data_IF_255453504041
#
_entry.id   IF_255453504041
#
_cell.length_a   1.000
_cell.length_b   1.000
_cell.length_c   1.000
_cell.angle_alpha   90.00
_cell.angle_beta   90.00
_cell.angle_gamma   90.00
#
_symmetry.space_group_name_H-M   'P 1'
#
loop_
_entity.id
_entity.type
_entity.pdbx_description
1 polymer ?
#
# COMPACT_ATOMS: atom_id res chain seq x y z
N UNK A 1 -6.02 4.46 8.53
CA UNK A 1 -5.22 3.44 8.93
C UNK A 1 -4.59 2.67 7.44
N UNK A 2 -2.92 2.90 7.53
CA UNK A 2 -2.28 1.84 6.01
C UNK A 2 -1.72 0.84 6.80
N UNK A 3 -1.56 -0.35 5.44
CA UNK A 3 -0.25 -0.92 5.91
C UNK A 3 0.64 -0.51 5.34
N UNK A 4 2.21 -1.13 5.74
CA UNK A 4 3.49 -0.66 5.52
C UNK A 4 4.22 -1.66 4.84
N UNK A 5 5.24 -1.86 3.99
CA UNK A 5 5.87 -2.95 4.07
C UNK A 5 7.26 -2.57 4.76
N UNK A 6 8.01 -3.74 5.46
CA UNK A 6 9.06 -3.93 6.45
C UNK A 6 9.95 -4.02 5.35
N UNK A 7 11.64 -3.84 6.04
CA UNK A 7 12.96 -4.28 5.06
C UNK A 7 13.21 -5.41 5.25
N UNK A 8 12.22 -6.72 5.30
CA UNK A 8 12.25 -8.08 4.98
C UNK A 8 11.70 -8.52 3.85
N UNK A 9 11.16 -7.24 2.95
CA UNK A 9 10.89 -7.33 1.13
C UNK A 9 11.79 -8.05 0.73
N UNK A 10 11.60 -9.09 -0.08
CA UNK A 10 12.35 -9.48 -1.19
C UNK A 10 11.47 -9.39 -2.35
N UNK A 11 11.04 -7.84 -2.59
CA UNK A 11 10.58 -7.69 -4.42
C UNK A 11 9.80 -8.53 -5.05
N UNK A 12 8.87 -9.67 -4.71
CA UNK A 12 8.62 -10.38 -5.35
C UNK A 12 7.21 -10.84 -6.54
N UNK A 13 6.93 -9.03 -6.54
CA UNK A 13 5.62 -8.45 -6.98
C UNK A 13 4.47 -9.22 -6.08
N UNK A 14 4.43 -9.60 -5.65
CA UNK A 14 3.22 -10.48 -5.22
C UNK A 14 1.97 -9.29 -4.77
N UNK A 15 2.36 -8.78 -3.81
CA UNK A 15 1.31 -7.36 -3.40
C UNK A 15 1.00 -6.47 -4.12
N UNK A 16 1.70 -5.93 -5.21
CA UNK A 16 1.21 -5.06 -6.15
C UNK A 16 -0.02 -5.54 -6.86
N UNK A 17 -0.32 -6.80 -7.40
CA UNK A 17 -1.32 -7.53 -8.37
C UNK A 17 -2.40 -7.04 -7.68
N UNK A 18 -2.44 -7.61 -6.31
CA UNK A 18 -3.63 -7.38 -5.38
C UNK A 18 -3.72 -6.28 -4.93
N UNK A 19 -3.27 -5.53 -4.73
CA UNK A 19 -3.43 -4.10 -4.27
C UNK A 19 -5.19 -3.42 -5.17
N UNK A 20 -6.11 -3.44 -4.37
CA UNK A 20 -7.62 -3.33 -5.40
C UNK A 20 -7.62 -1.49 -5.97
N UNK A 21 -6.70 -0.59 -5.42
CA UNK A 21 -6.43 0.66 -5.48
C UNK A 21 -4.58 0.64 -5.74
N UNK A 22 -4.41 0.00 -6.06
CA UNK A 22 -2.39 0.23 -6.81
C UNK A 22 -2.00 1.64 -6.21
N UNK A 23 -1.94 1.06 -4.70
CA UNK A 23 -1.70 1.59 -3.57
C UNK A 23 -0.08 1.51 -3.29
N UNK A 24 0.07 0.27 -3.62
CA UNK A 24 1.72 -0.01 -3.81
C UNK A 24 2.83 0.19 -4.95
N UNK A 25 3.84 1.03 -4.62
CA UNK A 25 4.54 0.57 -5.81
C UNK A 25 6.14 -0.17 -5.66
N UNK A 26 6.64 -1.11 -6.71
CA UNK A 26 7.99 -1.16 -6.78
C UNK A 26 9.05 -0.98 -5.93
N UNK A 27 10.11 -1.50 -6.05
CA UNK A 27 11.32 -0.68 -5.23
C UNK A 27 12.38 0.68 -6.71
N UNK A 28 11.79 0.29 -7.70
CA UNK A 28 12.56 1.06 -8.79
C UNK A 28 11.42 2.76 -8.22
N UNK A 29 10.24 2.50 -8.02
CA UNK A 29 9.10 3.53 -7.70
C UNK A 29 9.06 3.83 -6.39
N UNK A 30 9.85 3.44 -5.34
CA UNK A 30 9.95 3.60 -3.71
C UNK A 30 10.58 5.11 -3.67
N UNK A 31 10.11 6.12 -3.45
CA UNK A 31 10.52 7.35 -2.90
C UNK A 31 11.41 7.87 -1.65
N UNK A 32 11.50 6.35 -0.96
CA UNK A 32 12.77 6.47 -0.31
C UNK A 32 14.20 5.75 -0.64
N UNK A 33 13.97 5.01 -1.59
CA UNK A 33 14.80 4.25 -2.40
C UNK A 33 15.60 3.25 -1.09
N UNK A 34 15.05 2.86 -0.64
CA UNK A 34 14.78 1.44 0.43
C UNK A 34 15.31 0.24 -0.09
N UNK A 35 15.13 -0.16 -2.02
CA UNK A 35 15.22 -1.61 -2.08
C UNK A 35 14.10 -2.12 -1.89
N UNK A 36 13.12 -1.43 -1.05
CA UNK A 36 12.01 -2.64 -1.23
C UNK A 36 10.67 -2.00 -1.50
N UNK A 37 9.85 -2.83 -1.62
CA UNK A 37 8.09 -1.84 -2.03
C UNK A 37 7.89 -1.12 -1.22
N UNK A 38 6.48 0.00 -2.03
CA UNK A 38 6.47 0.99 -0.85
C UNK A 38 4.90 1.30 -0.93
N UNK A 39 3.95 1.52 0.10
CA UNK A 39 2.78 1.51 0.38
C UNK A 39 2.19 3.19 0.43
N UNK A 40 1.57 4.07 -0.44
CA UNK A 40 1.31 5.16 -0.37
C UNK A 40 0.23 5.12 0.47
N UNK A 41 0.40 5.82 2.05
CA UNK A 41 -0.65 5.81 3.07
C UNK A 41 -1.84 6.65 2.35
N UNK A 42 -2.10 7.28 1.45
CA UNK A 42 -2.50 8.44 0.92
C UNK A 42 -3.48 7.90 -0.12
N UNK A 43 -3.15 6.67 -0.70
CA UNK A 43 -4.03 5.68 -1.10
C UNK A 43 -4.60 4.59 -0.82
N UNK A 44 -4.13 3.65 0.37
CA UNK A 44 -4.34 2.42 0.97
C UNK A 44 -5.74 2.96 1.73
N UNK A 45 -6.88 1.78 0.93
CA UNK A 45 -7.73 1.98 1.61
C UNK A 45 -8.56 0.90 2.57
N UNK A 46 -7.42 0.44 3.45
CA UNK A 46 -7.83 -0.60 4.27
C UNK A 46 -8.35 -1.76 3.92
N UNK A 47 -8.08 -2.01 2.19
CA UNK A 47 -9.47 -3.25 1.52
C UNK A 47 -10.58 -2.89 1.79
N UNK A 48 -11.14 -1.83 3.06
CA UNK A 48 -12.73 -2.17 2.64
C UNK A 48 -13.14 -1.25 1.60
N UNK A 49 -14.38 -2.57 0.99
CA UNK A 49 -15.21 -2.14 0.60
C UNK A 49 -14.99 -3.61 -1.11
N UNK A 50 -13.37 -4.10 -0.54
CA UNK A 50 -12.77 -4.79 -1.38
C UNK A 50 -12.37 -6.58 -0.90
N UNK A 51 -12.03 -6.84 0.05
CA UNK A 51 -11.49 -7.66 1.15
C UNK A 51 -12.00 -7.16 2.54
N UNK A 52 -12.36 -8.67 3.27
CA UNK A 52 -11.97 -8.78 4.06
C UNK A 52 -11.13 -8.13 5.20
N UNK A 53 -9.89 -8.63 5.10
CA UNK A 53 -8.34 -8.65 5.14
C UNK A 53 -7.52 -8.07 3.87
N UNK A 54 -6.43 -7.75 4.20
CA UNK A 54 -5.47 -7.02 3.72
C UNK A 54 -4.92 -8.02 2.53
N UNK A 55 -5.18 -8.13 1.51
CA UNK A 55 -5.00 -9.21 0.28
C UNK A 55 -3.45 -8.94 -0.20
N UNK A 56 -2.87 -7.83 0.31
CA UNK A 56 -1.66 -7.35 0.32
C UNK A 56 -0.58 -8.63 1.07
N UNK A 57 -1.03 -8.53 2.28
CA UNK A 57 -0.43 -9.27 3.41
C UNK A 57 -0.74 -10.48 3.01
N UNK A 58 -1.47 -10.82 3.03
CA UNK A 58 -1.80 -12.42 2.45
C UNK A 58 -1.39 -13.31 1.23
N UNK A 59 -1.16 -12.15 0.37
CA UNK A 59 -0.45 -12.87 -0.69
C UNK A 59 1.30 -12.80 -0.63
N UNK A 60 1.58 -11.94 0.37
CA UNK A 60 3.03 -11.93 0.74
C UNK A 60 3.99 -13.05 1.01
N UNK A 61 4.71 -13.59 0.25
CA UNK A 61 5.09 -14.99 0.60
C UNK A 61 5.68 -14.84 1.86
N UNK A 62 6.23 -13.75 2.81
CA UNK A 62 7.10 -13.54 3.47
C UNK A 62 6.50 -13.00 4.75
N UNK A 63 6.13 -13.97 5.74
CA UNK A 63 5.43 -13.54 7.00
C UNK A 63 6.11 -12.25 7.77
N UNK A 64 5.37 -11.81 8.00
CA UNK A 64 5.42 -10.53 8.93
C UNK A 64 6.30 -9.13 7.95
N UNK A 65 6.18 -9.58 6.55
CA UNK A 65 6.75 -8.95 5.65
C UNK A 65 5.68 -7.29 5.37
N UNK A 66 4.75 -7.60 5.75
CA UNK A 66 3.59 -6.48 5.56
C UNK A 66 2.20 -6.42 6.85
N UNK A 67 2.84 -4.88 7.33
CA UNK A 67 1.95 -4.64 9.05
C UNK A 67 1.46 -3.59 8.63
N UNK A 68 0.50 -3.79 9.58
CA UNK A 68 -0.47 -2.58 9.83
C UNK A 68 0.27 -1.23 10.49
N UNK A 69 0.90 -0.10 9.98
CA UNK A 69 1.47 0.89 9.80
C UNK A 69 0.63 1.99 11.19
N UNK A 70 1.16 3.02 11.81
CA UNK A 70 0.57 3.76 12.94
C UNK A 70 -0.20 4.99 11.98
N UNK A 71 -1.63 5.50 13.05
CA UNK A 71 -2.23 6.69 12.15
C UNK A 71 -1.50 7.93 12.66
N UNK A 72 -1.10 8.27 11.58
CA UNK A 72 -0.32 9.53 11.51
C UNK A 72 -1.41 10.55 11.05
N UNK A 73 -1.39 11.96 11.17
CA UNK A 73 -1.99 13.13 11.08
C UNK A 73 -2.14 13.56 9.53
N UNK A 74 -1.06 13.42 8.91
CA UNK A 74 -1.43 13.70 7.40
C UNK A 74 -2.33 12.70 6.48
N UNK A 75 -2.58 11.59 6.88
CA UNK A 75 -3.56 10.99 5.95
C UNK A 75 -4.65 10.95 6.28
N UNK A 76 -5.70 10.71 4.69
CA UNK A 76 -6.46 11.28 4.55
C UNK A 76 -7.43 10.00 4.85
N UNK A 77 -8.42 10.31 5.81
CA UNK A 77 -9.26 9.30 5.95
C UNK A 77 -9.70 8.48 4.66
N UNK A 78 -9.99 7.59 4.81
CA UNK A 78 -10.11 6.06 3.48
C UNK A 78 -11.70 7.00 2.68
N UNK A 79 -12.84 7.46 3.58
CA UNK A 79 -13.40 8.17 2.99
C UNK A 79 -13.33 9.67 2.10
N UNK A 80 -12.49 10.48 2.29
CA UNK A 80 -12.13 11.30 1.18
C UNK A 80 -10.95 10.80 0.82
N UNK A 81 -10.47 9.53 0.46
CA UNK A 81 -9.68 9.57 -0.93
C UNK A 81 -11.31 9.36 -1.99
N UNK A 82 -11.17 10.35 -3.22
CA UNK A 82 -12.10 10.01 -4.46
C UNK A 82 -11.24 8.96 -4.69
N UNK A 83 -12.33 8.37 -6.22
CA UNK A 83 -12.43 7.46 -7.39
C UNK A 83 -11.64 7.95 -8.15
N UNK A 84 -10.70 9.06 -8.35
CA UNK A 84 -9.83 9.30 -9.09
C UNK A 84 -8.27 9.15 -8.59
N UNK A 85 -8.46 8.95 -7.08
CA UNK A 85 -7.36 8.66 -6.47
C UNK A 85 -6.90 7.58 -6.25
N UNK A 86 -8.15 6.22 -6.57
CA UNK A 86 -8.10 5.47 -6.27
C UNK A 86 -7.44 4.39 -7.57
N UNK A 87 -7.51 5.05 -9.04
CA UNK A 87 -7.13 4.51 -9.66
C UNK A 87 -5.99 4.61 -10.69
N UNK A 88 -5.52 5.95 -10.09
CA UNK A 88 -3.69 5.85 -10.87
C UNK A 88 -2.97 5.19 -10.26
N UNK A 89 -2.01 5.27 -11.29
CA UNK A 89 -0.48 4.23 -10.79
C UNK A 89 0.54 5.82 -10.16
N UNK A 90 -0.19 6.90 -10.14
CA UNK A 90 0.50 8.20 -9.01
C UNK A 90 0.36 8.26 -7.72
N UNK A 91 1.15 8.83 -6.99
CA UNK A 91 0.52 9.09 -5.60
C UNK A 91 -0.59 10.25 -5.66
N UNK A 92 -1.20 10.38 -4.99
CA UNK A 92 -2.45 11.49 -4.99
C UNK A 92 -1.71 12.70 -4.08
N UNK A 93 -0.96 13.21 -5.90
CA UNK A 93 -0.27 14.63 -5.41
C UNK A 93 -1.50 15.99 -4.85
N UNK A 94 -1.52 15.97 -4.15
CA UNK A 94 -2.33 17.56 -3.65
C UNK A 94 -2.07 18.67 -4.18
#
# INVERSE_FOLDING_TARGET
MSVKITDICIACGACIDECPVEAIVDDDDNPNNDGCYFVYNNKCVECVGHNDEPACASACPTDGCIVWDEVVGSQPHREDIGEDKRSAHTPVVE
#
